data_IF_810827488514
#
_entry.id   IF_810827488514
#
_cell.length_a   1.000
_cell.length_b   1.000
_cell.length_c   1.000
_cell.angle_alpha   90.00
_cell.angle_beta   90.00
_cell.angle_gamma   90.00
#
_symmetry.space_group_name_H-M   'P 1'
#
loop_
_entity.id
_entity.type
_entity.pdbx_description
1 polymer ?
#
# COMPACT_ATOMS: atom_id res chain seq x y z
N UNK A 1 34.24 -60.41 61.96
CA UNK A 1 34.34 -61.48 61.12
C UNK A 1 34.86 -60.64 59.31
N UNK A 2 35.06 -59.80 59.34
CA UNK A 2 35.61 -58.79 58.08
C UNK A 2 36.50 -58.13 58.14
N UNK A 3 37.32 -57.87 59.25
CA UNK A 3 38.90 -57.59 59.18
C UNK A 3 39.76 -58.65 58.82
N UNK A 4 39.52 -59.94 58.56
CA UNK A 4 40.21 -61.11 58.44
C UNK A 4 40.29 -61.17 56.71
N UNK A 5 40.11 -60.31 56.12
CA UNK A 5 39.81 -60.66 54.70
C UNK A 5 39.96 -59.73 53.61
N UNK A 6 40.62 -58.52 54.22
CA UNK A 6 41.01 -57.52 53.73
C UNK A 6 42.16 -56.49 54.07
N UNK A 7 42.67 -56.67 55.06
CA UNK A 7 44.14 -56.21 55.48
C UNK A 7 43.68 -54.63 56.31
N UNK A 8 42.86 -53.94 56.16
CA UNK A 8 42.69 -52.85 56.61
C UNK A 8 41.46 -52.76 58.04
N UNK A 9 41.85 -51.94 59.16
CA UNK A 9 41.28 -52.33 60.03
C UNK A 9 39.96 -51.49 60.07
N UNK A 10 38.58 -52.22 60.34
CA UNK A 10 37.86 -51.93 60.16
C UNK A 10 37.21 -51.04 60.29
N UNK A 11 37.66 -50.03 60.97
CA UNK A 11 37.13 -48.53 61.41
C UNK A 11 37.95 -47.23 60.04
N UNK A 12 38.59 -47.78 59.13
CA UNK A 12 39.04 -47.03 57.78
C UNK A 12 38.06 -47.49 57.05
N UNK A 13 37.30 -48.40 56.92
CA UNK A 13 36.13 -48.97 55.47
C UNK A 13 35.21 -47.73 56.04
N UNK A 14 34.37 -47.85 57.32
CA UNK A 14 33.69 -47.05 58.05
C UNK A 14 33.76 -45.25 57.91
N UNK A 15 34.94 -44.63 58.00
CA UNK A 15 35.05 -43.64 58.21
C UNK A 15 34.97 -43.81 56.57
N UNK A 16 35.36 -44.30 55.58
CA UNK A 16 35.69 -44.01 53.69
C UNK A 16 33.71 -43.82 53.36
N UNK A 17 33.08 -44.85 53.88
CA UNK A 17 31.59 -45.31 53.72
C UNK A 17 31.00 -43.81 54.40
N UNK A 18 31.71 -43.01 55.27
CA UNK A 18 30.53 -42.35 55.66
C UNK A 18 30.90 -41.10 55.14
N UNK A 19 32.53 -40.48 54.37
CA UNK A 19 32.88 -39.86 53.54
C UNK A 19 31.85 -39.65 52.01
N UNK A 20 31.87 -41.24 51.23
CA UNK A 20 31.15 -41.30 49.90
C UNK A 20 29.54 -40.98 50.79
N UNK A 21 29.23 -41.11 51.58
CA UNK A 21 27.54 -40.70 52.31
C UNK A 21 27.27 -39.41 51.70
N UNK A 22 28.24 -38.93 52.74
CA UNK A 22 28.31 -36.99 52.79
C UNK A 22 28.26 -36.51 51.25
N UNK A 23 29.00 -37.50 50.39
CA UNK A 23 29.25 -36.68 49.15
C UNK A 23 28.54 -37.12 48.51
N UNK A 24 27.56 -37.82 48.09
CA UNK A 24 26.56 -38.35 47.57
C UNK A 24 25.00 -37.05 48.44
N UNK A 25 25.44 -37.08 49.84
CA UNK A 25 23.87 -36.31 50.49
C UNK A 25 24.21 -34.53 49.62
N UNK A 26 25.61 -33.80 49.27
CA UNK A 26 25.47 -32.54 48.79
C UNK A 26 25.29 -32.67 47.60
N UNK A 27 25.53 -33.79 46.71
CA UNK A 27 25.16 -33.87 45.35
C UNK A 27 23.75 -33.92 45.19
N UNK A 28 22.98 -34.65 45.90
CA UNK A 28 21.20 -34.74 46.19
C UNK A 28 20.80 -33.43 46.26
N UNK A 29 21.06 -32.77 47.20
CA UNK A 29 21.30 -31.20 47.89
C UNK A 29 21.32 -30.33 46.78
N UNK A 30 22.17 -30.33 45.73
CA UNK A 30 22.60 -29.41 44.60
C UNK A 30 21.87 -29.71 43.47
N UNK A 31 21.51 -31.14 43.21
CA UNK A 31 20.07 -30.91 42.42
C UNK A 31 19.30 -31.07 43.01
N UNK A 32 18.70 -31.01 44.02
CA UNK A 32 17.08 -30.52 44.48
C UNK A 32 17.34 -28.89 44.06
N UNK A 33 18.05 -28.40 44.19
CA UNK A 33 18.13 -26.87 44.18
C UNK A 33 18.07 -26.55 42.91
N UNK A 34 19.10 -27.26 42.23
CA UNK A 34 19.09 -26.77 40.72
C UNK A 34 17.67 -27.33 40.09
N UNK A 35 17.12 -28.28 40.12
CA UNK A 35 15.52 -28.52 39.66
C UNK A 35 14.70 -27.46 40.05
N UNK A 36 14.90 -26.98 41.39
CA UNK A 36 13.72 -26.38 41.60
C UNK A 36 13.67 -24.58 41.08
N UNK A 37 15.40 -24.65 40.87
CA UNK A 37 15.35 -23.17 40.12
C UNK A 37 15.34 -23.38 38.65
N UNK A 38 15.55 -24.72 37.76
CA UNK A 38 14.87 -24.86 36.92
C UNK A 38 13.19 -24.90 36.84
N UNK A 39 12.92 -25.71 37.54
CA UNK A 39 11.15 -25.48 37.64
C UNK A 39 10.42 -24.10 37.98
N UNK A 40 11.34 -23.20 38.43
CA UNK A 40 10.72 -21.94 38.85
C UNK A 40 10.72 -21.61 37.59
N UNK A 41 12.07 -21.00 36.73
CA UNK A 41 11.97 -20.60 35.66
C UNK A 41 11.29 -21.07 34.42
N UNK A 42 11.24 -22.30 34.33
CA UNK A 42 10.36 -22.94 33.60
C UNK A 42 8.66 -22.52 33.88
N UNK A 43 8.51 -22.45 35.13
CA UNK A 43 7.10 -22.26 35.37
C UNK A 43 7.49 -20.74 34.72
N UNK A 44 7.74 -19.75 35.57
CA UNK A 44 7.27 -18.29 34.98
C UNK A 44 7.42 -17.78 33.24
N UNK A 45 8.54 -19.08 32.89
CA UNK A 45 8.42 -19.55 31.21
C UNK A 45 7.52 -19.21 30.87
N UNK A 46 6.57 -20.23 31.53
CA UNK A 46 5.29 -20.71 30.81
C UNK A 46 3.92 -20.11 31.68
N UNK A 47 4.39 -19.71 32.68
CA UNK A 47 3.09 -18.48 32.97
C UNK A 47 3.21 -17.42 33.60
N UNK A 48 4.29 -16.72 32.48
CA UNK A 48 4.34 -15.32 31.89
C UNK A 48 3.79 -14.83 30.64
N UNK A 49 2.46 -14.69 30.38
CA UNK A 49 1.37 -14.72 29.46
C UNK A 49 1.23 -16.17 28.98
N UNK A 50 0.24 -16.81 29.17
CA UNK A 50 -0.16 -17.83 28.96
C UNK A 50 -0.12 -18.38 27.22
N UNK A 51 0.40 -19.53 27.47
CA UNK A 51 1.12 -20.04 25.99
C UNK A 51 -0.22 -20.62 25.25
N UNK A 52 -1.38 -20.72 25.52
CA UNK A 52 -2.31 -20.01 24.40
C UNK A 52 -2.68 -18.73 24.17
N UNK A 53 -2.34 -17.94 24.69
CA UNK A 53 -2.50 -16.72 24.24
C UNK A 53 -1.52 -16.09 23.28
N UNK A 54 -0.15 -16.98 23.16
CA UNK A 54 0.45 -16.38 21.88
C UNK A 54 -0.05 -17.51 20.79
N UNK A 55 -0.16 -18.49 21.20
CA UNK A 55 -0.51 -19.28 20.03
C UNK A 55 -2.21 -18.33 19.36
N UNK A 56 -3.29 -17.87 20.35
CA UNK A 56 -4.45 -17.13 19.90
C UNK A 56 -3.84 -15.87 19.22
N UNK A 57 -2.54 -15.57 19.54
CA UNK A 57 -2.13 -14.13 19.00
C UNK A 57 -1.54 -14.77 17.32
N UNK A 58 -1.28 -15.84 17.47
CA UNK A 58 -0.26 -16.27 16.28
C UNK A 58 -1.18 -16.28 15.20
N UNK A 59 -2.58 -17.22 15.66
CA UNK A 59 -3.64 -17.38 14.53
C UNK A 59 -3.55 -15.88 14.28
N UNK A 60 -4.28 -14.94 15.42
CA UNK A 60 -5.25 -14.14 14.88
C UNK A 60 -3.89 -13.39 13.95
N UNK A 61 -3.00 -13.44 13.88
CA UNK A 61 -1.73 -12.77 12.73
C UNK A 61 -1.56 -13.35 11.84
N UNK A 62 -2.13 -14.62 11.80
CA UNK A 62 -2.10 -15.07 10.72
C UNK A 62 -3.56 -15.23 9.20
N UNK A 63 -4.81 -14.69 10.16
CA UNK A 63 -5.73 -14.52 10.10
C UNK A 63 -6.04 -13.00 9.08
N UNK A 64 -4.75 -12.01 10.09
CA UNK A 64 -4.85 -10.93 9.38
C UNK A 64 -4.04 -10.71 8.22
N UNK A 65 -3.04 -11.58 8.48
CA UNK A 65 -2.19 -12.39 6.74
C UNK A 65 -3.00 -12.07 5.74
N UNK A 66 -3.99 -13.35 6.24
CA UNK A 66 -4.88 -14.04 5.06
C UNK A 66 -5.58 -12.60 4.26
N UNK A 67 -6.71 -11.62 5.44
CA UNK A 67 -7.19 -10.45 5.37
C UNK A 67 -6.23 -9.68 4.35
N UNK A 68 -5.01 -9.25 4.52
CA UNK A 68 -4.54 -8.53 4.21
C UNK A 68 -4.22 -8.89 2.70
N UNK A 69 -4.16 -10.08 2.60
CA UNK A 69 -3.46 -10.63 1.27
C UNK A 69 -5.07 -10.50 0.33
N UNK A 70 -6.23 -10.79 0.88
CA UNK A 70 -7.51 -10.34 0.36
C UNK A 70 -7.74 -8.95 -0.40
N UNK A 71 -7.34 -8.31 0.57
CA UNK A 71 -7.42 -6.72 0.67
C UNK A 71 -6.40 -6.74 -0.32
N UNK A 72 -5.18 -6.66 -0.73
CA UNK A 72 -4.50 -6.56 -1.49
C UNK A 72 -4.93 -7.00 -3.04
N UNK A 73 -5.33 -8.34 -3.30
CA UNK A 73 -6.00 -8.60 -4.41
C UNK A 73 -7.19 -7.99 -4.98
N UNK A 74 -7.95 -7.14 -4.12
CA UNK A 74 -9.10 -6.46 -4.35
C UNK A 74 -8.35 -5.50 -4.78
N UNK A 75 -7.76 -4.68 -4.23
CA UNK A 75 -7.17 -3.46 -4.66
C UNK A 75 -6.51 -3.34 -6.03
N UNK A 76 -5.75 -4.00 -6.05
CA UNK A 76 -4.83 -4.66 -7.42
C UNK A 76 -6.53 -4.82 -8.76
N UNK A 77 -7.75 -5.36 -8.45
CA UNK A 77 -8.65 -5.21 -9.26
C UNK A 77 -8.70 -4.04 -9.65
N UNK A 78 -9.43 -3.66 -8.11
CA UNK A 78 -9.97 -2.18 -8.25
C UNK A 78 -8.76 -0.61 -9.05
N UNK A 79 -7.81 -0.83 -8.67
CA UNK A 79 -6.62 0.07 -9.75
C UNK A 79 -6.61 -0.08 -11.04
N UNK A 80 -6.69 -1.64 -11.40
CA UNK A 80 -7.04 -2.35 -13.08
C UNK A 80 -8.33 -1.45 -13.82
N UNK A 81 -9.46 -1.29 -13.40
CA UNK A 81 -10.53 -0.96 -13.29
C UNK A 81 -10.62 0.62 -13.33
N UNK A 82 -9.89 0.95 -12.52
CA UNK A 82 -9.71 2.04 -12.59
C UNK A 82 -9.33 2.74 -13.68
N UNK A 83 -7.88 2.12 -13.83
CA UNK A 83 -7.13 2.72 -14.72
C UNK A 83 -7.99 2.46 -16.15
N UNK A 84 -8.64 1.10 -16.71
CA UNK A 84 -9.11 0.92 -17.70
C UNK A 84 -10.21 1.97 -17.60
N UNK A 85 -10.83 2.50 -17.28
CA UNK A 85 -11.99 3.48 -16.88
C UNK A 85 -11.20 4.66 -17.54
N UNK A 86 -9.92 5.16 -16.47
CA UNK A 86 -9.57 6.78 -17.23
C UNK A 86 -8.74 6.23 -18.43
N UNK A 87 -8.80 5.37 -19.23
CA UNK A 87 -7.78 5.28 -20.46
C UNK A 87 -9.21 6.22 -21.39
N UNK A 88 -10.51 5.56 -21.40
CA UNK A 88 -11.49 6.22 -21.81
C UNK A 88 -12.49 7.34 -21.69
N UNK A 89 -11.78 8.04 -20.32
CA UNK A 89 -12.59 9.43 -20.41
C UNK A 89 -11.37 10.21 -20.80
N UNK A 90 -12.77 11.67 -21.05
CA UNK A 90 -12.13 12.59 -21.21
C UNK A 90 -11.81 13.53 -20.06
N UNK A 91 -10.06 14.13 -19.89
CA UNK A 91 -8.93 14.38 -18.88
C UNK A 91 -8.71 15.48 -19.39
N UNK A 92 -8.39 15.61 -20.47
CA UNK A 92 -7.52 17.14 -21.26
C UNK A 92 -9.06 18.07 -21.82
N UNK A 93 -8.94 19.46 -21.35
CA UNK A 93 -9.41 20.15 -21.93
C UNK A 93 -9.10 21.50 -22.12
N UNK A 94 -9.49 22.18 -23.29
CA UNK A 94 -9.50 23.21 -23.31
C UNK A 94 -10.31 24.30 -24.09
N UNK A 95 -10.81 25.52 -23.37
CA UNK A 95 -11.80 26.46 -23.64
C UNK A 95 -11.29 28.14 -24.61
N UNK A 96 -11.39 28.10 -25.49
CA UNK A 96 -11.48 29.39 -25.78
C UNK A 96 -12.90 29.99 -26.36
N UNK A 97 -12.86 31.15 -25.75
CA UNK A 97 -13.66 32.01 -26.23
C UNK A 97 -13.43 33.25 -26.96
N UNK A 98 -14.57 33.26 -27.83
CA UNK A 98 -14.23 34.53 -29.11
C UNK A 98 -15.26 35.17 -29.35
N UNK A 99 -14.90 36.03 -30.32
CA UNK A 99 -16.16 37.00 -31.14
C UNK A 99 -15.80 36.39 -32.50
N UNK A 100 -16.89 36.01 -33.30
CA UNK A 100 -17.10 35.25 -34.50
C UNK A 100 -17.73 37.12 -35.47
N UNK A 101 -18.20 37.68 -34.87
CA UNK A 101 -18.88 38.45 -36.22
C UNK A 101 -18.71 39.62 -35.50
N UNK A 102 -17.72 40.32 -34.19
CA UNK A 102 -17.76 41.59 -33.85
C UNK A 102 -18.65 42.70 -33.76
N UNK A 103 -20.11 42.05 -33.95
CA UNK A 103 -21.18 43.10 -34.37
C UNK A 103 -22.22 42.73 -32.33
N UNK A 104 -22.20 41.65 -31.76
CA UNK A 104 -22.55 41.36 -30.78
C UNK A 104 -21.68 41.51 -29.28
N UNK A 105 -22.02 42.51 -28.15
CA UNK A 105 -20.99 42.68 -27.15
C UNK A 105 -20.99 41.91 -26.42
N UNK A 106 -19.48 41.35 -26.90
CA UNK A 106 -19.12 40.25 -25.51
C UNK A 106 -18.34 39.04 -26.73
N UNK A 107 -17.81 37.76 -26.18
CA UNK A 107 -17.12 36.75 -27.01
C UNK A 107 -18.22 35.67 -26.28
N UNK A 108 -19.03 35.93 -27.58
CA UNK A 108 -20.65 34.70 -27.04
C UNK A 108 -20.35 33.07 -27.83
N UNK A 109 -19.13 33.38 -28.47
CA UNK A 109 -19.15 32.07 -29.63
C UNK A 109 -17.85 31.28 -28.47
N UNK A 110 -17.51 29.69 -28.51
CA UNK A 110 -16.66 29.37 -28.31
C UNK A 110 -16.00 27.83 -29.40
N UNK A 111 -15.01 27.44 -28.60
CA UNK A 111 -14.55 26.54 -28.87
C UNK A 111 -13.99 25.41 -27.75
N UNK A 112 -14.43 24.30 -27.49
CA UNK A 112 -13.93 23.73 -26.73
C UNK A 112 -13.25 22.19 -27.29
N UNK A 113 -12.27 21.86 -27.19
CA UNK A 113 -11.47 20.55 -27.02
C UNK A 113 -11.62 19.84 -25.64
N UNK A 114 -12.22 17.86 -25.85
CA UNK A 114 -11.72 17.35 -24.85
C UNK A 114 -11.34 16.41 -25.28
N UNK A 115 -10.48 15.45 -24.80
CA UNK A 115 -9.13 15.24 -25.23
C UNK A 115 -9.41 13.79 -24.22
N UNK A 116 -8.72 12.50 -24.33
CA UNK A 116 -8.24 11.55 -23.19
C UNK A 116 -7.33 11.23 -23.59
N UNK A 117 -6.16 10.81 -22.78
CA UNK A 117 -4.55 10.44 -22.03
C UNK A 117 -4.12 10.85 -23.27
N UNK A 118 -4.91 9.83 -24.38
CA UNK A 118 -4.10 9.36 -25.77
C UNK A 118 -4.62 10.29 -26.50
N UNK A 119 -4.73 11.63 -26.37
CA UNK A 119 -5.26 13.23 -27.16
C UNK A 119 -6.70 12.60 -28.19
N UNK A 120 -6.86 11.61 -28.12
CA UNK A 120 -7.90 11.23 -28.89
C UNK A 120 -9.87 11.81 -28.42
N UNK A 121 -10.41 12.48 -29.43
CA UNK A 121 -11.53 13.14 -29.03
C UNK A 121 -12.22 13.61 -30.24
N UNK A 122 -12.40 14.97 -29.23
CA UNK A 122 -12.88 15.77 -30.40
C UNK A 122 -13.20 17.27 -29.64
N UNK A 123 -12.70 18.49 -30.57
CA UNK A 123 -13.68 20.13 -30.51
C UNK A 123 -15.38 20.02 -30.96
N UNK A 124 -15.88 20.64 -29.95
CA UNK A 124 -17.37 21.73 -29.91
C UNK A 124 -16.65 23.12 -30.58
N UNK A 125 -17.44 22.85 -31.70
CA UNK A 125 -17.18 24.65 -31.74
C UNK A 125 -18.75 25.01 -32.13
N UNK A 126 -19.13 26.29 -31.25
CA UNK A 126 -20.44 27.25 -31.14
C UNK A 126 -19.60 28.43 -31.35
N UNK A 127 -20.57 29.09 -32.78
CA UNK A 127 -20.20 29.85 -33.50
C UNK A 127 -21.82 31.13 -33.05
N UNK A 128 -21.75 31.92 -32.12
CA UNK A 128 -23.01 32.69 -31.72
C UNK A 128 -23.06 33.96 -32.96
N UNK A 129 -24.27 33.72 -33.86
CA UNK A 129 -24.79 34.83 -34.53
C UNK A 129 -25.77 35.60 -34.02
N UNK A 130 -26.61 36.56 -34.72
CA UNK A 130 -27.57 37.56 -34.64
C UNK A 130 -29.09 36.50 -35.08
N UNK A 131 -28.67 35.47 -35.84
CA UNK A 131 -29.71 34.70 -36.39
C UNK A 131 -29.76 33.06 -35.90
N UNK A 132 -28.69 33.07 -34.81
CA UNK A 132 -28.48 31.59 -34.52
C UNK A 132 -27.31 31.37 -33.74
N UNK A 133 -27.41 30.37 -33.51
CA UNK A 133 -26.39 29.08 -32.95
C UNK A 133 -25.83 28.37 -33.48
N UNK A 134 -24.70 27.94 -34.39
CA UNK A 134 -24.05 27.27 -35.06
C UNK A 134 -23.47 26.40 -34.39
N UNK A 135 -23.87 24.86 -34.19
CA UNK A 135 -22.27 23.95 -33.17
C UNK A 135 -22.17 23.11 -34.10
N UNK A 136 -21.49 22.16 -34.37
CA UNK A 136 -20.37 21.39 -35.02
C UNK A 136 -19.00 20.73 -34.37
N UNK A 137 -18.90 19.60 -34.29
CA UNK A 137 -18.46 18.92 -33.85
C UNK A 137 -16.70 18.59 -34.97
N UNK A 138 -15.42 18.36 -34.38
CA UNK A 138 -14.42 18.00 -35.27
C UNK A 138 -13.43 16.58 -35.00
N UNK A 139 -13.47 15.63 -35.53
CA UNK A 139 -13.25 14.45 -34.57
C UNK A 139 -11.26 14.72 -34.12
N UNK A 140 -10.86 14.31 -33.35
CA UNK A 140 -9.37 14.51 -32.81
C UNK A 140 -8.62 13.32 -32.60
N UNK A 141 -7.59 12.84 -33.48
CA UNK A 141 -7.12 11.67 -33.30
C UNK A 141 -5.34 11.73 -33.09
N UNK A 142 -4.96 11.52 -31.89
CA UNK A 142 -3.97 11.08 -31.91
C UNK A 142 -3.27 12.93 -31.65
N UNK A 143 -3.84 13.80 -31.22
CA UNK A 143 -3.51 15.55 -31.40
C UNK A 143 -3.44 16.22 -32.63
N UNK A 144 -4.36 15.33 -33.96
CA UNK A 144 -4.52 15.89 -35.04
C UNK A 144 -5.71 15.87 -35.77
N UNK A 145 -6.22 16.83 -36.37
CA UNK A 145 -7.86 16.69 -37.01
C UNK A 145 -7.68 16.32 -38.12
N UNK A 146 -8.81 15.61 -39.02
CA UNK A 146 -9.01 14.90 -39.66
C UNK A 146 -9.49 16.36 -41.24
N UNK A 147 -9.87 17.14 -40.41
CA UNK A 147 -10.47 18.08 -41.04
C UNK A 147 -9.84 19.76 -40.80
N UNK A 148 -9.64 20.81 -41.57
CA UNK A 148 -8.61 22.08 -41.09
C UNK A 148 -9.30 22.19 -39.64
N UNK A 149 -8.69 23.13 -39.08
CA UNK A 149 -8.91 23.71 -38.08
C UNK A 149 -9.16 25.18 -37.81
N UNK A 150 -9.94 25.78 -37.16
CA UNK A 150 -9.81 27.50 -37.29
C UNK A 150 -8.69 27.74 -36.31
N UNK A 151 -8.67 28.85 -36.44
CA UNK A 151 -7.42 29.33 -35.10
C UNK A 151 -7.65 29.22 -34.02
N UNK A 152 -8.64 29.60 -33.41
CA UNK A 152 -9.47 29.04 -32.20
C UNK A 152 -9.76 27.30 -32.02
N UNK A 153 -10.29 27.09 -32.82
CA UNK A 153 -9.72 25.73 -32.54
C UNK A 153 -8.34 24.56 -32.55
N UNK A 154 -7.70 25.47 -32.86
CA UNK A 154 -6.07 24.75 -33.33
C UNK A 154 -5.87 25.49 -31.52
N UNK A 155 -6.24 26.43 -31.22
CA UNK A 155 -5.75 27.31 -29.65
C UNK A 155 -6.72 26.32 -28.81
N UNK A 156 -8.15 25.86 -28.90
CA UNK A 156 -8.59 25.36 -28.35
C UNK A 156 -7.86 23.38 -27.84
N UNK A 157 -7.09 23.21 -29.24
CA UNK A 157 -6.39 22.07 -28.89
C UNK A 157 -5.30 22.17 -28.08
N UNK A 158 -4.37 22.81 -28.60
CA UNK A 158 -3.37 23.35 -27.96
C UNK A 158 -3.31 23.29 -26.27
N UNK A 159 -4.25 24.13 -25.84
CA UNK A 159 -4.52 24.26 -24.08
C UNK A 159 -4.81 22.43 -24.01
N UNK A 160 -5.76 22.41 -24.21
CA UNK A 160 -6.34 20.70 -23.84
C UNK A 160 -4.62 19.83 -24.01
N UNK A 161 -4.06 19.73 -24.91
CA UNK A 161 -2.59 19.08 -24.77
C UNK A 161 -1.79 19.77 -23.97
N UNK A 162 -1.53 20.84 -23.31
CA UNK A 162 -0.78 21.35 -22.49
C UNK A 162 -1.67 22.46 -21.23
N UNK A 163 -2.23 21.40 -20.54
CA UNK A 163 -3.09 21.87 -19.39
C UNK A 163 -2.04 22.95 -18.50
N UNK A 164 -1.15 22.82 -18.44
CA UNK A 164 0.39 23.76 -18.06
C UNK A 164 -0.01 25.44 -18.82
N UNK A 165 -0.35 25.20 -19.99
CA UNK A 165 -0.67 27.07 -20.72
C UNK A 165 -1.57 27.42 -19.82
N UNK A 166 -2.62 27.02 -19.51
CA UNK A 166 -3.68 27.73 -18.51
C UNK A 166 -3.46 28.49 -17.49
N UNK A 167 -2.47 28.30 -16.93
CA UNK A 167 -1.95 29.24 -15.44
C UNK A 167 -0.77 29.96 -15.73
N UNK A 168 0.00 30.51 -16.86
CA UNK A 168 0.17 31.39 -17.63
C UNK A 168 -0.34 32.71 -18.23
N UNK A 169 -1.83 32.46 -18.86
CA UNK A 169 -2.69 33.34 -19.09
C UNK A 169 -3.34 33.97 -18.16
N UNK A 170 -3.75 33.51 -17.12
CA UNK A 170 -4.29 33.83 -15.82
C UNK A 170 -3.56 35.47 -15.00
N UNK A 171 -2.08 34.95 -14.99
CA UNK A 171 -1.30 36.34 -14.63
C UNK A 171 -1.24 37.40 -14.88
N UNK A 172 -2.08 37.63 -16.32
CA UNK A 172 -1.35 38.91 -17.26
C UNK A 172 -2.46 39.32 -17.53
N UNK A 173 -4.01 39.08 -16.93
CA UNK A 173 -5.20 40.53 -16.95
C UNK A 173 -5.52 40.80 -15.08
#
# INVERSE_FOLDING_TARGET
>A
MISKYLGFDSDYIIIGLCGVLLILFILTIVNIVQMKKLKKNYRIFMSGKDAKTLEDTLIQRLDQVDSLLESNEENDSNIKVLSKNMQRTYQKMGLIKYDAFHEMGGKLSFSLAMLDMRNNGFIINAMHTREGCYTYIKEIIDGNSVIVLSEEEQEALKRAMDPNSNLKNSDEE
#
